data_IF_380247797372
#
_entry.id   IF_380247797372
#
_cell.length_a   1.000
_cell.length_b   1.000
_cell.length_c   1.000
_cell.angle_alpha   90.00
_cell.angle_beta   90.00
_cell.angle_gamma   90.00
#
_symmetry.space_group_name_H-M   'P 1'
#
loop_
_entity.id
_entity.type
_entity.pdbx_description
1 polymer ?
#
# COMPACT_ATOMS: atom_id res chain seq x y z
N UNK A 1 23.19 -36.27 -0.79
CA UNK A 1 25.01 -35.48 -0.46
C UNK A 1 24.87 -34.35 0.65
N UNK A 2 23.80 -33.33 0.04
CA UNK A 2 23.29 -32.15 0.89
C UNK A 2 23.24 -32.13 2.48
N UNK A 3 22.38 -33.18 2.91
CA UNK A 3 21.67 -33.30 4.27
C UNK A 3 23.13 -34.46 4.65
N UNK A 4 23.75 -35.41 4.28
CA UNK A 4 24.99 -35.95 4.61
C UNK A 4 26.26 -35.37 5.32
N UNK A 5 26.18 -33.88 4.09
CA UNK A 5 27.32 -32.62 4.66
C UNK A 5 27.00 -32.24 5.69
N UNK A 6 25.35 -31.44 5.95
CA UNK A 6 25.26 -30.58 7.10
C UNK A 6 25.14 -31.88 8.23
N UNK A 7 25.58 -33.08 8.75
CA UNK A 7 26.01 -33.84 9.76
C UNK A 7 26.96 -33.92 10.23
N UNK A 8 27.95 -33.87 9.11
CA UNK A 8 29.72 -33.82 9.40
C UNK A 8 29.85 -32.75 10.37
N UNK A 9 29.16 -31.71 10.70
CA UNK A 9 30.35 -30.85 11.37
C UNK A 9 30.96 -29.85 11.01
N UNK A 10 30.87 -29.45 9.53
CA UNK A 10 31.35 -28.31 8.52
C UNK A 10 30.65 -27.42 9.02
N UNK A 11 31.42 -25.98 9.43
CA UNK A 11 31.25 -24.73 9.65
C UNK A 11 30.82 -23.88 8.45
N UNK A 12 31.03 -24.02 7.03
CA UNK A 12 31.10 -23.44 6.25
C UNK A 12 30.92 -24.37 4.79
N UNK A 13 30.04 -23.80 3.81
CA UNK A 13 29.81 -24.67 3.02
C UNK A 13 29.62 -23.46 1.26
N UNK A 14 30.92 -24.05 1.05
CA UNK A 14 30.84 -23.04 -0.43
C UNK A 14 29.97 -23.90 -1.48
N UNK A 15 28.91 -23.68 -2.59
CA UNK A 15 28.67 -24.08 -3.82
C UNK A 15 28.95 -23.05 -4.69
N UNK A 16 29.86 -23.57 -5.52
CA UNK A 16 30.50 -23.69 -7.03
C UNK A 16 29.22 -23.92 -7.82
N UNK A 17 28.76 -22.59 -8.12
CA UNK A 17 27.89 -22.64 -9.31
C UNK A 17 28.02 -22.13 -11.24
N UNK A 18 29.14 -22.75 -10.86
CA UNK A 18 29.48 -22.60 -12.57
C UNK A 18 30.58 -22.06 -12.79
N UNK A 19 31.30 -22.23 -14.23
CA UNK A 19 32.61 -20.96 -14.78
C UNK A 19 31.72 -19.45 -14.57
N UNK A 20 33.00 -19.12 -14.13
CA UNK A 20 33.34 -17.46 -14.16
C UNK A 20 32.59 -16.88 -15.51
N UNK A 21 32.00 -16.21 -15.20
CA UNK A 21 31.68 -15.28 -16.84
C UNK A 21 32.56 -14.24 -16.97
N UNK A 22 32.69 -13.80 -17.70
CA UNK A 22 33.42 -12.46 -18.36
C UNK A 22 34.99 -12.42 -18.48
N UNK A 23 35.78 -11.34 -19.07
CA UNK A 23 37.31 -11.31 -18.93
C UNK A 23 37.80 -12.40 -19.95
N UNK A 24 39.04 -11.95 -20.14
CA UNK A 24 39.52 -12.64 -21.37
C UNK A 24 39.67 -14.02 -21.21
N UNK A 25 38.97 -14.62 -20.52
CA UNK A 25 39.29 -16.43 -20.26
C UNK A 25 37.75 -16.88 -19.74
N UNK A 26 36.91 -16.10 -19.78
CA UNK A 26 35.80 -16.33 -19.27
C UNK A 26 34.37 -17.06 -20.04
N UNK A 27 33.79 -17.80 -19.60
CA UNK A 27 33.17 -18.87 -20.68
C UNK A 27 31.59 -18.69 -20.37
N UNK A 28 30.80 -17.74 -21.78
CA UNK A 28 29.96 -17.12 -21.53
C UNK A 28 29.03 -18.61 -20.67
N UNK A 29 28.22 -18.20 -19.75
CA UNK A 29 27.08 -18.74 -18.87
C UNK A 29 25.53 -18.63 -19.50
N UNK A 30 25.10 -19.79 -20.02
CA UNK A 30 23.65 -19.60 -20.32
C UNK A 30 22.75 -19.92 -19.37
N UNK A 31 23.05 -19.56 -18.11
CA UNK A 31 22.38 -19.50 -16.92
C UNK A 31 22.22 -18.04 -16.56
N UNK A 32 21.44 -17.26 -16.44
CA UNK A 32 20.83 -15.71 -15.30
C UNK A 32 21.04 -15.86 -13.92
N UNK A 33 21.71 -14.64 -13.63
CA UNK A 33 22.34 -14.73 -12.02
C UNK A 33 20.94 -15.34 -11.42
N UNK A 34 19.36 -15.05 -11.21
CA UNK A 34 18.48 -16.06 -10.66
C UNK A 34 18.08 -17.24 -11.03
N UNK A 35 18.63 -18.01 -12.21
CA UNK A 35 18.40 -19.47 -12.29
C UNK A 35 19.71 -20.14 -11.18
N UNK A 36 20.61 -19.47 -11.38
CA UNK A 36 21.82 -20.02 -10.32
C UNK A 36 21.15 -19.97 -9.38
N UNK A 37 21.06 -18.60 -8.57
CA UNK A 37 20.63 -18.61 -7.21
C UNK A 37 19.52 -19.61 -6.89
N UNK A 38 18.35 -19.67 -7.63
CA UNK A 38 17.73 -21.00 -6.88
C UNK A 38 18.04 -21.73 -7.17
N UNK A 39 18.68 -22.41 -8.26
CA UNK A 39 19.69 -23.62 -8.04
C UNK A 39 20.17 -24.12 -6.50
N UNK A 40 20.99 -22.95 -6.46
CA UNK A 40 21.47 -22.90 -5.15
C UNK A 40 20.58 -23.02 -4.00
N UNK A 41 19.40 -22.30 -3.92
CA UNK A 41 18.96 -22.07 -2.68
C UNK A 41 18.22 -23.76 -2.52
N UNK A 42 17.80 -24.14 -3.32
CA UNK A 42 17.51 -25.58 -2.60
C UNK A 42 18.24 -26.39 -2.00
N UNK A 43 20.10 -26.74 -1.95
CA UNK A 43 21.25 -26.99 -1.59
C UNK A 43 21.20 -26.48 -0.36
N UNK A 44 20.82 -25.14 -0.32
CA UNK A 44 21.32 -24.42 1.27
C UNK A 44 20.20 -24.50 2.21
N UNK A 45 18.76 -24.62 1.50
CA UNK A 45 17.72 -25.00 2.38
C UNK A 45 18.16 -26.81 3.11
N UNK A 46 18.36 -27.29 2.56
CA UNK A 46 18.27 -28.74 2.58
C UNK A 46 19.96 -29.07 3.90
N UNK A 47 20.66 -27.79 3.74
CA UNK A 47 21.88 -27.91 4.51
C UNK A 47 21.75 -27.24 5.99
N UNK A 48 20.71 -26.01 6.05
CA UNK A 48 20.24 -25.41 6.81
C UNK A 48 18.98 -26.20 7.49
N UNK A 49 18.32 -27.52 7.24
CA UNK A 49 17.22 -28.07 7.83
C UNK A 49 17.81 -29.28 8.63
N UNK A 50 19.41 -29.89 8.17
CA UNK A 50 20.64 -30.42 9.14
C UNK A 50 21.19 -29.79 9.91
N UNK A 51 21.84 -28.21 10.08
CA UNK A 51 22.09 -27.24 10.53
C UNK A 51 21.98 -26.30 10.51
N UNK A 52 21.03 -25.95 11.40
CA UNK A 52 20.21 -24.24 11.38
C UNK A 52 21.60 -23.42 11.33
N UNK A 53 22.51 -23.56 11.73
CA UNK A 53 24.01 -22.55 12.04
C UNK A 53 24.84 -22.82 11.49
N UNK A 54 24.89 -23.35 10.20
CA UNK A 54 25.47 -23.55 8.59
C UNK A 54 25.96 -22.11 7.89
N UNK A 55 26.94 -21.65 7.85
CA UNK A 55 27.21 -20.75 6.84
C UNK A 55 27.49 -21.31 5.60
N UNK A 56 26.36 -20.69 4.74
CA UNK A 56 26.58 -21.07 3.37
C UNK A 56 26.93 -20.42 2.21
N UNK A 57 27.98 -20.30 1.62
CA UNK A 57 28.18 -19.07 0.55
C UNK A 57 28.09 -19.56 -0.65
N UNK A 58 27.89 -18.86 -2.09
CA UNK A 58 28.45 -19.40 -3.50
C UNK A 58 29.42 -18.72 -3.97
N UNK A 59 30.08 -19.39 -4.68
CA UNK A 59 31.27 -18.81 -5.89
C UNK A 59 31.18 -19.03 -7.40
N UNK A 60 31.67 -18.23 -7.95
CA UNK A 60 31.64 -18.13 -9.42
C UNK A 60 30.42 -18.03 -10.39
N UNK A 61 30.14 -18.21 -11.55
CA UNK A 61 29.09 -18.50 -12.22
C UNK A 61 28.63 -17.02 -12.67
N UNK A 62 27.49 -16.72 -13.57
CA UNK A 62 27.23 -15.45 -14.24
C UNK A 62 28.05 -13.87 -13.76
N UNK A 63 28.21 -13.87 -12.43
CA UNK A 63 28.45 -12.99 -11.24
C UNK A 63 29.47 -12.10 -12.03
N UNK A 64 29.29 -10.90 -12.18
CA UNK A 64 29.96 -10.10 -12.99
C UNK A 64 30.45 -8.33 -11.91
N UNK A 65 29.08 -8.29 -11.28
CA UNK A 65 29.26 -7.11 -10.87
C UNK A 65 28.79 -7.05 -9.22
N UNK A 66 28.38 -6.13 -8.09
CA UNK A 66 28.09 -6.01 -6.98
C UNK A 66 27.06 -6.15 -7.06
N UNK A 67 25.91 -6.06 -8.10
CA UNK A 67 24.59 -5.87 -8.27
C UNK A 67 24.24 -7.56 -8.27
N UNK A 68 25.27 -8.08 -8.99
CA UNK A 68 24.59 -9.45 -9.20
C UNK A 68 25.23 -10.35 -8.45
N UNK A 69 26.28 -10.02 -7.58
CA UNK A 69 26.45 -10.46 -6.28
C UNK A 69 25.22 -10.86 -5.46
N UNK A 70 24.89 -9.96 -5.50
CA UNK A 70 23.45 -9.57 -3.96
C UNK A 70 22.41 -10.33 -4.90
N UNK A 71 22.02 -9.92 -6.03
CA UNK A 71 20.90 -10.94 -6.35
C UNK A 71 21.40 -12.45 -6.26
N UNK A 72 22.06 -12.70 -6.71
CA UNK A 72 22.24 -14.44 -6.47
C UNK A 72 22.36 -14.42 -4.74
N UNK A 73 23.35 -14.18 -4.08
CA UNK A 73 22.97 -14.57 -2.72
C UNK A 73 21.70 -14.50 -2.01
N UNK A 74 21.26 -13.02 -2.22
CA UNK A 74 19.51 -13.00 -2.10
C UNK A 74 18.49 -14.44 -2.49
N UNK A 75 18.82 -14.48 -3.76
CA UNK A 75 17.55 -15.12 -4.22
C UNK A 75 18.36 -17.02 -3.66
N UNK A 76 19.12 -17.08 -3.32
CA UNK A 76 19.96 -18.11 -2.70
C UNK A 76 19.57 -18.40 -1.51
N UNK A 77 19.21 -17.39 -0.40
CA UNK A 77 19.53 -17.21 0.43
C UNK A 77 21.20 -17.51 0.99
N UNK A 78 22.16 -17.18 0.50
CA UNK A 78 23.06 -17.35 0.67
C UNK A 78 23.87 -16.16 1.97
N UNK A 79 24.94 -16.55 2.89
CA UNK A 79 25.13 -15.75 3.67
C UNK A 79 26.21 -14.70 3.66
N UNK A 80 26.81 -15.14 1.83
CA UNK A 80 28.00 -14.41 1.59
C UNK A 80 28.36 -15.09 -0.11
N UNK A 81 29.27 -14.20 -0.74
CA UNK A 81 29.74 -14.76 -2.02
C UNK A 81 31.35 -14.66 -1.98
N UNK A 82 31.99 -15.73 -2.50
CA UNK A 82 33.82 -15.47 -3.18
C UNK A 82 33.90 -15.82 -4.08
N UNK A 83 34.83 -14.33 -4.10
CA UNK A 83 35.57 -13.79 -5.43
C UNK A 83 36.78 -14.02 -5.72
N UNK A 84 36.71 -15.48 -6.03
CA UNK A 84 37.96 -15.60 -6.98
C UNK A 84 38.75 -15.22 -8.08
N UNK A 85 38.47 -15.92 -8.93
CA UNK A 85 38.66 -15.39 -10.67
C UNK A 85 38.15 -13.98 -11.01
N UNK A 86 37.49 -13.87 -10.14
CA UNK A 86 36.49 -12.49 -10.51
C UNK A 86 36.56 -11.18 -10.59
N UNK A 87 37.52 -11.46 -9.36
CA UNK A 87 38.52 -10.41 -9.09
C UNK A 87 39.89 -10.05 -9.69
N UNK A 88 40.59 -11.09 -9.69
CA UNK A 88 41.58 -11.44 -10.54
C UNK A 88 42.24 -10.80 -12.14
N UNK A 89 40.36 -10.47 -12.71
CA UNK A 89 40.22 -10.12 -14.40
C UNK A 89 40.34 -8.88 -14.10
N UNK A 90 40.71 -8.11 -13.16
CA UNK A 90 40.58 -6.63 -12.82
C UNK A 90 41.75 -5.87 -13.51
N UNK A 91 42.09 -4.88 -13.78
CA UNK A 91 42.95 -4.27 -14.74
C UNK A 91 44.12 -3.77 -14.28
N UNK A 92 43.75 -3.54 -12.90
CA UNK A 92 45.14 -2.90 -12.02
C UNK A 92 44.29 -3.00 -10.13
N UNK A 93 45.52 -2.64 -9.53
CA UNK A 93 45.17 -3.27 -7.47
C UNK A 93 44.23 -2.04 -7.09
N UNK A 94 43.99 -1.12 -7.75
CA UNK A 94 43.49 0.30 -7.69
C UNK A 94 41.69 -0.24 -7.43
N UNK A 95 41.69 -0.75 -8.93
CA UNK A 95 40.18 -1.45 -8.82
C UNK A 95 39.51 -2.54 -8.29
N UNK A 96 40.80 -3.35 -7.47
CA UNK A 96 40.54 -4.44 -6.61
C UNK A 96 39.81 -3.18 -5.31
N UNK A 97 40.37 -2.46 -4.83
CA UNK A 97 39.85 -1.89 -3.72
C UNK A 97 38.60 -1.09 -3.94
N UNK A 98 38.31 -0.48 -5.02
CA UNK A 98 37.62 0.41 -5.62
C UNK A 98 36.23 -0.57 -5.55
N UNK A 99 36.60 -2.25 -5.88
CA UNK A 99 35.49 -2.72 -6.33
C UNK A 99 34.93 -3.35 -4.71
N UNK A 100 36.39 -4.11 -4.31
CA UNK A 100 35.48 -4.70 -3.32
C UNK A 100 35.11 -3.72 -2.01
N UNK A 101 34.93 -2.43 -2.05
CA UNK A 101 34.56 -1.16 -1.37
C UNK A 101 32.90 -1.38 -2.06
N UNK A 102 32.56 -1.00 -3.05
CA UNK A 102 31.68 -0.91 -3.74
C UNK A 102 30.79 -2.48 -3.30
N UNK A 103 31.53 -3.81 -3.29
CA UNK A 103 30.95 -4.68 -3.07
C UNK A 103 30.02 -4.52 -1.16
N UNK A 104 31.01 -4.26 -0.63
CA UNK A 104 30.60 -3.64 0.85
C UNK A 104 29.71 -2.81 1.12
N UNK A 105 29.92 -1.88 0.25
CA UNK A 105 28.76 -0.65 0.38
C UNK A 105 27.66 -1.17 -0.08
N UNK A 106 27.25 -1.98 -1.57
CA UNK A 106 26.08 -2.44 -2.02
C UNK A 106 25.17 -3.38 -0.79
N UNK A 107 25.92 -4.15 -0.30
CA UNK A 107 25.88 -5.39 0.65
C UNK A 107 24.86 -4.45 1.88
N UNK A 108 26.08 -3.76 2.37
CA UNK A 108 25.24 -2.85 3.97
C UNK A 108 24.51 -1.71 3.31
N UNK A 109 24.34 -1.03 2.30
CA UNK A 109 23.02 -0.58 1.85
C UNK A 109 21.76 -1.30 1.37
N UNK A 110 21.93 -2.38 1.30
CA UNK A 110 20.66 -3.32 0.96
C UNK A 110 20.57 -3.80 2.45
N UNK A 111 21.18 -4.53 3.58
CA UNK A 111 21.35 -4.98 4.90
C UNK A 111 20.29 -3.83 5.36
N UNK A 112 20.43 -2.69 5.27
CA UNK A 112 20.02 -1.36 5.70
C UNK A 112 18.26 -1.26 5.13
N UNK A 113 18.14 -1.21 3.62
CA UNK A 113 17.02 -0.95 2.84
C UNK A 113 15.94 -2.26 3.51
N UNK A 114 16.60 -3.65 3.41
CA UNK A 114 16.21 -4.87 4.15
C UNK A 114 15.34 -5.13 5.41
N UNK A 115 16.46 -4.32 6.25
CA UNK A 115 15.84 -4.05 7.77
C UNK A 115 14.84 -2.93 7.92
N UNK A 116 14.81 -2.04 7.28
CA UNK A 116 14.11 -0.59 6.98
C UNK A 116 12.66 -1.65 6.54
N UNK A 117 12.61 -2.12 5.63
CA UNK A 117 11.74 -2.72 4.42
C UNK A 117 10.79 -3.54 5.74
N UNK A 118 11.66 -4.44 6.86
CA UNK A 118 11.04 -5.11 7.52
C UNK A 118 10.44 -4.39 8.63
N UNK A 119 10.92 -3.57 9.48
CA UNK A 119 10.29 -2.76 9.66
C UNK A 119 9.06 -1.94 9.38
N UNK A 120 8.79 -1.82 8.37
CA UNK A 120 8.07 -1.03 7.56
C UNK A 120 6.90 -2.05 7.58
N UNK A 121 7.14 -3.41 7.61
CA UNK A 121 5.94 -4.20 7.00
C UNK A 121 5.82 -4.69 8.44
N UNK A 122 6.20 -4.35 9.58
CA UNK A 122 5.84 -5.45 11.00
C UNK A 122 5.22 -3.71 11.53
N UNK A 123 5.38 -2.76 11.07
CA UNK A 123 4.56 -1.68 11.63
C UNK A 123 2.93 -1.67 10.64
N UNK A 124 3.00 -2.07 9.32
CA UNK A 124 2.43 -2.18 8.36
C UNK A 124 1.37 -3.39 8.88
N UNK A 125 1.81 -4.55 8.81
CA UNK A 125 1.13 -5.78 9.26
C UNK A 125 0.35 -5.39 10.46
N UNK A 126 1.38 -5.13 11.73
CA UNK A 126 0.91 -5.42 12.71
C UNK A 126 -0.22 -4.12 13.33
N UNK A 127 -0.74 -3.31 12.35
CA UNK A 127 -1.87 -1.99 12.35
C UNK A 127 -2.89 -2.15 11.62
N UNK A 128 -2.98 -3.47 10.83
CA UNK A 128 -4.47 -3.58 9.81
C UNK A 128 -4.28 -2.55 8.29
N UNK A 129 -3.69 -2.05 8.67
CA UNK A 129 -3.55 -0.89 7.20
C UNK A 129 -2.35 -1.27 6.45
N UNK A 130 -2.45 -2.02 5.59
CA UNK A 130 -1.91 -2.30 4.08
C UNK A 130 -1.64 -1.56 3.34
N UNK A 131 -0.21 -0.93 3.72
CA UNK A 131 0.31 0.07 1.96
C UNK A 131 1.82 0.85 2.67
N UNK A 132 2.39 1.66 1.27
CA UNK A 132 3.64 2.64 2.13
C UNK A 132 3.52 3.46 1.56
N UNK A 133 2.41 4.08 0.74
CA UNK A 133 2.34 4.99 -0.08
C UNK A 133 2.33 5.93 1.07
N UNK A 134 2.99 7.48 1.41
CA UNK A 134 2.86 8.35 2.35
C UNK A 134 1.66 8.92 2.86
N UNK A 135 1.03 8.67 2.16
CA UNK A 135 -0.36 8.80 2.50
C UNK A 135 -1.35 7.85 3.60
N UNK A 136 -0.60 6.82 3.60
CA UNK A 136 -1.08 5.68 4.33
C UNK A 136 -0.03 5.59 5.45
N UNK A 137 0.85 6.03 5.13
CA UNK A 137 1.99 6.22 6.36
C UNK A 137 1.20 7.56 7.28
N UNK A 138 1.29 8.65 6.52
CA UNK A 138 0.74 9.88 7.54
C UNK A 138 -1.07 8.79 8.28
N UNK A 139 -1.81 8.66 7.46
CA UNK A 139 -3.21 7.60 8.22
C UNK A 139 -2.76 6.77 9.74
N UNK A 140 -1.67 6.11 9.42
CA UNK A 140 -1.35 5.42 10.79
C UNK A 140 -0.38 5.83 11.66
N UNK A 141 0.00 7.25 11.12
CA UNK A 141 0.33 8.19 12.45
C UNK A 141 -0.60 8.47 13.03
N UNK A 142 -1.47 8.97 12.41
CA UNK A 142 -2.42 10.08 12.76
C UNK A 142 -3.53 8.56 13.85
N UNK A 143 -3.87 7.57 13.33
CA UNK A 143 -4.41 6.35 14.16
C UNK A 143 -3.94 6.03 15.21
N UNK A 144 -2.39 5.80 15.34
CA UNK A 144 -1.63 5.76 16.69
C UNK A 144 -1.83 6.86 17.35
N UNK A 145 -2.12 8.08 17.32
CA UNK A 145 -2.06 8.87 18.16
C UNK A 145 -3.70 9.31 18.58
N UNK A 146 -4.59 9.19 17.23
CA UNK A 146 -5.87 8.99 18.01
C UNK A 146 -6.64 7.70 18.51
N UNK A 147 -6.05 7.01 18.04
CA UNK A 147 -6.47 5.69 19.06
C UNK A 147 -6.76 5.74 20.25
N UNK A 148 -5.43 6.27 20.91
CA UNK A 148 -4.81 6.43 22.16
C UNK A 148 -6.07 7.47 23.23
N UNK A 149 -6.55 8.27 22.75
CA UNK A 149 -6.64 9.90 23.28
C UNK A 149 -8.21 9.44 23.39
N UNK A 150 -8.64 8.48 22.60
CA UNK A 150 -10.35 8.18 22.54
C UNK A 150 -11.33 9.23 22.45
N UNK A 151 -10.98 10.28 22.25
CA UNK A 151 -11.68 11.30 21.76
C UNK A 151 -12.45 11.03 20.29
N UNK A 152 -13.17 11.80 19.94
CA UNK A 152 -14.18 11.82 18.76
C UNK A 152 -13.04 11.87 17.02
N UNK A 153 -13.22 10.96 16.42
CA UNK A 153 -12.52 11.14 15.22
C UNK A 153 -13.41 11.58 13.77
N UNK A 154 -13.25 12.11 13.03
CA UNK A 154 -13.67 11.94 11.41
C UNK A 154 -12.28 11.19 10.82
N UNK A 155 -13.19 9.90 9.80
CA UNK A 155 -12.31 9.23 8.88
C UNK A 155 -13.25 9.05 7.49
N UNK A 156 -12.12 9.77 6.98
CA UNK A 156 -12.91 10.05 5.60
C UNK A 156 -12.33 9.07 4.50
N UNK A 157 -12.61 9.54 3.08
CA UNK A 157 -12.41 8.41 2.20
C UNK A 157 -13.51 7.64 1.14
N UNK A 158 -13.49 7.72 -0.07
CA UNK A 158 -14.27 7.37 -1.08
C UNK A 158 -14.39 5.49 -0.43
N UNK A 159 -15.78 5.08 -1.07
CA UNK A 159 -15.88 4.02 -0.69
C UNK A 159 -15.36 3.00 -0.86
N UNK A 160 -15.51 1.32 -0.31
CA UNK A 160 -14.29 0.67 -0.08
C UNK A 160 -12.69 1.11 -0.06
N UNK A 161 -12.18 2.07 0.48
CA UNK A 161 -10.82 2.64 1.13
C UNK A 161 -10.48 1.96 2.21
N UNK A 162 -11.61 1.20 2.80
CA UNK A 162 -11.11 0.67 4.27
C UNK A 162 -11.73 1.61 5.65
N UNK A 163 -12.41 2.90 5.55
CA UNK A 163 -12.55 3.38 6.90
C UNK A 163 -13.44 2.94 7.32
N UNK A 164 -14.41 1.59 7.73
CA UNK A 164 -14.68 1.28 8.71
C UNK A 164 -13.41 0.25 9.21
N UNK A 165 -12.76 -0.13 8.79
CA UNK A 165 -11.34 -0.81 9.41
C UNK A 165 -10.69 0.15 9.95
N UNK A 166 -10.57 1.37 9.98
CA UNK A 166 -9.66 2.62 10.37
C UNK A 166 -11.07 2.68 11.51
N UNK A 167 -11.95 2.73 11.66
CA UNK A 167 -12.91 2.95 12.77
C UNK A 167 -12.85 1.84 13.42
N UNK A 168 -12.64 0.49 13.40
CA UNK A 168 -12.62 -0.73 14.11
C UNK A 168 -11.72 -0.30 15.06
N UNK A 169 -10.04 -0.27 14.29
CA UNK A 169 -8.61 -0.04 14.65
C UNK A 169 -8.72 0.94 15.87
N UNK A 170 -9.18 1.67 15.22
CA UNK A 170 -9.25 3.39 16.40
C UNK A 170 -10.40 2.50 17.76
N UNK A 171 -10.95 2.28 17.43
CA UNK A 171 -12.07 1.55 18.65
C UNK A 171 -10.88 0.73 19.75
N UNK A 172 -9.82 -0.58 18.84
CA UNK A 172 -9.37 -1.18 19.59
C UNK A 172 -7.93 -0.57 20.35
N UNK A 173 -7.80 0.24 19.85
CA UNK A 173 -6.74 0.91 20.89
C UNK A 173 -7.37 1.71 21.35
N UNK A 174 -8.54 2.32 21.73
CA UNK A 174 -9.04 3.13 22.81
C UNK A 174 -9.50 2.55 23.73
N UNK A 175 -9.94 3.47 24.83
CA UNK A 175 -9.86 2.76 26.16
C UNK A 175 -11.31 2.01 26.93
N UNK A 176 -12.26 2.19 25.57
CA UNK A 176 -13.61 1.18 25.55
C UNK A 176 -13.63 0.14 24.66
N UNK A 177 -12.45 -0.63 24.30
CA UNK A 177 -12.06 -1.65 23.27
C UNK A 177 -12.70 -3.23 24.71
N UNK A 178 -12.87 -2.98 25.42
CA UNK A 178 -13.27 -4.03 26.31
C UNK A 178 -14.86 -5.18 25.90
N UNK A 179 -15.48 -4.14 24.93
CA UNK A 179 -16.65 -4.04 24.66
C UNK A 179 -16.95 -3.94 23.35
N UNK A 180 -17.61 -4.55 22.12
CA UNK A 180 -17.60 -4.26 20.76
C UNK A 180 -18.25 -2.99 20.72
N UNK A 181 -17.67 -2.28 19.26
CA UNK A 181 -18.18 -1.34 18.92
C UNK A 181 -19.90 -1.14 18.66
N UNK A 182 -20.23 0.04 18.34
CA UNK A 182 -21.61 -0.09 17.99
C UNK A 182 -21.73 0.53 16.47
N UNK A 183 -22.32 0.11 15.35
CA UNK A 183 -22.00 1.10 14.06
C UNK A 183 -23.36 1.42 13.55
N UNK A 184 -24.11 2.39 13.49
CA UNK A 184 -25.24 3.34 12.37
C UNK A 184 -24.75 4.09 11.40
N UNK A 185 -25.30 3.74 10.78
CA UNK A 185 -25.95 4.22 9.33
C UNK A 185 -26.78 6.04 9.49
N UNK A 186 -26.41 7.01 9.12
CA UNK A 186 -26.76 8.22 9.64
C UNK A 186 -27.94 8.50 8.46
N UNK A 187 -27.97 7.70 7.49
CA UNK A 187 -29.13 7.95 6.14
C UNK A 187 -30.50 7.44 6.95
N UNK A 188 -30.51 6.49 7.92
CA UNK A 188 -31.99 6.44 8.60
C UNK A 188 -31.71 6.72 10.33
N UNK A 189 -31.11 8.04 10.23
CA UNK A 189 -30.89 8.83 11.91
C UNK A 189 -31.46 10.00 11.80
N UNK A 190 -31.96 10.13 12.40
CA UNK A 190 -32.69 12.01 13.48
C UNK A 190 -32.29 11.62 14.58
N UNK A 191 -32.64 13.04 15.36
CA UNK A 191 -32.24 13.16 16.60
C UNK A 191 -32.72 12.19 17.67
N UNK A 192 -34.05 11.54 17.45
CA UNK A 192 -34.69 11.13 18.13
C UNK A 192 -34.43 9.27 18.16
N UNK A 193 -33.41 9.01 17.39
CA UNK A 193 -32.58 7.54 17.29
C UNK A 193 -31.56 7.98 17.49
N UNK A 194 -30.91 8.82 17.44
CA UNK A 194 -29.50 9.11 17.98
C UNK A 194 -29.27 9.39 19.62
N UNK A 195 -30.19 10.30 20.24
CA UNK A 195 -30.45 10.61 21.49
C UNK A 195 -31.50 9.98 22.15
N UNK A 196 -32.66 9.31 21.66
CA UNK A 196 -33.55 8.82 22.14
C UNK A 196 -35.06 9.81 21.97
N UNK A 197 -36.21 9.13 22.46
CA UNK A 197 -37.15 10.27 22.28
C UNK A 197 -38.07 9.80 23.73
N UNK A 198 -38.64 10.65 24.35
CA UNK A 198 -39.55 10.78 25.66
C UNK A 198 -41.25 11.53 25.13
N UNK A 199 -41.76 10.30 24.91
CA UNK A 199 -43.49 10.68 23.75
C UNK A 199 -44.36 11.56 24.80
N UNK A 200 -44.61 12.91 24.59
CA UNK A 200 -45.90 13.47 25.07
C UNK A 200 -46.49 12.67 26.19
N UNK A 201 -47.63 11.80 25.57
CA UNK A 201 -48.38 11.18 26.15
C UNK A 201 -48.22 10.07 27.37
N UNK A 202 -47.01 9.88 27.65
CA UNK A 202 -46.44 8.94 28.53
C UNK A 202 -46.44 7.59 27.89
N UNK A 203 -46.04 7.46 26.37
CA UNK A 203 -45.82 6.07 25.80
C UNK A 203 -44.47 5.73 26.21
N UNK A 204 -43.93 4.69 25.29
CA UNK A 204 -42.55 3.95 25.81
C UNK A 204 -41.66 5.01 25.62
N UNK A 205 -40.66 4.94 26.24
CA UNK A 205 -39.67 5.73 25.71
C UNK A 205 -38.89 4.78 24.98
N UNK A 206 -38.05 5.86 23.98
CA UNK A 206 -37.27 5.08 23.14
C UNK A 206 -35.75 5.83 23.35
N UNK A 207 -34.72 4.34 23.62
CA UNK A 207 -33.55 4.50 24.44
C UNK A 207 -32.69 5.03 22.53
N UNK A 208 -31.60 6.12 22.32
CA UNK A 208 -31.09 7.01 21.58
C UNK A 208 -29.59 5.48 21.69
N UNK A 209 -29.18 5.51 20.40
CA UNK A 209 -27.67 4.84 20.24
C UNK A 209 -26.93 5.77 21.03
N UNK A 210 -26.87 6.82 21.01
CA UNK A 210 -25.54 7.27 22.47
C UNK A 210 -25.78 6.87 24.04
N UNK A 211 -26.94 6.79 23.98
CA UNK A 211 -26.89 5.96 25.50
C UNK A 211 -26.77 4.43 25.19
N UNK A 212 -27.23 3.71 24.12
CA UNK A 212 -26.84 2.89 24.29
C UNK A 212 -25.41 2.44 23.87
N UNK A 213 -24.92 3.21 23.11
CA UNK A 213 -23.19 3.24 23.00
C UNK A 213 -22.68 3.37 24.68
N UNK A 214 -23.04 3.91 25.54
CA UNK A 214 -22.37 4.10 26.70
C UNK A 214 -21.26 3.26 27.27
N UNK A 215 -20.14 3.49 27.50
CA UNK A 215 -18.77 3.04 27.77
C UNK A 215 -18.27 1.85 26.24
N UNK A 216 -18.74 2.29 25.31
CA UNK A 216 -18.49 1.62 24.27
C UNK A 216 -18.21 2.96 23.17
N UNK A 217 -18.25 2.22 21.58
CA UNK A 217 -17.59 3.30 20.72
C UNK A 217 -18.83 3.37 19.81
N UNK A 218 -19.63 4.11 19.60
CA UNK A 218 -19.78 4.42 18.30
C UNK A 218 -19.75 4.77 16.95
N UNK A 219 -19.97 4.15 16.33
CA UNK A 219 -19.42 4.40 14.71
C UNK A 219 -20.60 4.79 14.21
N UNK A 220 -20.76 5.85 13.66
CA UNK A 220 -21.24 6.83 12.56
C UNK A 220 -21.16 6.55 11.66
N UNK A 221 -22.22 6.09 10.19
CA UNK A 221 -21.55 6.11 8.52
C UNK A 221 -22.18 6.97 8.26
N UNK A 222 -21.56 7.37 6.69
CA UNK A 222 -22.39 8.44 6.23
C UNK A 222 -22.82 9.77 7.13
N UNK A 223 -22.06 10.06 7.89
CA UNK A 223 -21.98 11.03 8.62
C UNK A 223 -22.92 12.61 8.24
N UNK A 224 -22.34 12.44 6.91
CA UNK A 224 -22.90 13.67 5.73
C UNK A 224 -24.45 13.84 6.02
N UNK A 225 -24.97 12.77 6.10
CA UNK A 225 -26.09 12.43 5.86
C UNK A 225 -27.20 12.95 7.49
N UNK A 226 -26.49 13.56 8.08
CA UNK A 226 -27.39 13.74 9.96
C UNK A 226 -27.78 15.18 9.54
N UNK A 227 -29.08 15.51 9.98
CA UNK A 227 -29.87 16.49 9.73
C UNK A 227 -28.83 17.65 10.69
N UNK A 228 -28.79 18.76 10.40
CA UNK A 228 -27.92 20.07 11.07
C UNK A 228 -27.95 20.50 12.53
N UNK A 229 -29.50 20.06 12.38
CA UNK A 229 -29.94 19.82 14.35
C UNK A 229 -29.37 18.86 14.47
N UNK A 230 -29.66 17.07 14.08
CA UNK A 230 -28.91 16.65 15.15
C UNK A 230 -27.18 16.53 14.85
N UNK A 231 -26.41 17.10 14.10
CA UNK A 231 -24.95 17.56 14.08
C UNK A 231 -24.72 18.92 15.09
N UNK A 232 -25.25 19.90 15.33
CA UNK A 232 -25.18 20.42 16.60
C UNK A 232 -25.72 19.50 17.77
N UNK A 233 -26.96 18.86 17.90
CA UNK A 233 -26.51 18.69 19.19
C UNK A 233 -25.45 17.36 19.62
N UNK A 234 -25.32 16.91 18.30
CA UNK A 234 -23.76 15.73 18.48
C UNK A 234 -22.46 16.87 18.81
N UNK A 235 -22.30 18.02 18.16
CA UNK A 235 -21.34 19.18 18.86
C UNK A 235 -21.39 19.04 19.97
N UNK A 236 -22.66 19.64 20.79
CA UNK A 236 -23.05 20.09 21.68
C UNK A 236 -23.03 18.97 23.17
N UNK A 237 -23.12 17.72 22.73
CA UNK A 237 -22.67 16.62 23.06
C UNK A 237 -21.16 16.10 23.09
N UNK A 238 -20.05 16.32 22.48
CA UNK A 238 -18.94 16.16 22.18
C UNK A 238 -18.26 16.92 23.18
N UNK A 239 -19.16 18.08 22.98
CA UNK A 239 -18.81 19.10 24.31
C UNK A 239 -18.23 18.75 26.10
N UNK A 240 -19.68 18.43 25.93
CA UNK A 240 -19.75 18.61 27.44
C UNK A 240 -20.57 16.70 28.08
N UNK A 241 -20.01 15.95 27.09
CA UNK A 241 -20.57 14.53 27.72
C UNK A 241 -22.08 14.48 27.93
N UNK A 242 -23.22 15.19 27.98
CA UNK A 242 -24.28 14.96 28.28
C UNK A 242 -25.50 15.47 27.06
N UNK A 243 -26.91 15.05 27.03
CA UNK A 243 -27.62 15.54 26.11
C UNK A 243 -28.52 15.23 26.55
N UNK A 244 -30.11 15.34 26.08
CA UNK A 244 -31.45 15.02 26.70
C UNK A 244 -32.08 13.99 25.49
N UNK A 245 -32.87 13.61 26.27
CA UNK A 245 -33.78 12.79 24.56
C UNK A 245 -34.65 13.92 24.31
N UNK A 246 -35.00 13.57 23.00
CA UNK A 246 -36.19 14.39 22.37
C UNK A 246 -37.51 14.64 23.24
N UNK A 247 -38.46 15.31 23.39
CA UNK A 247 -39.17 15.82 24.27
C UNK A 247 -38.96 15.61 25.63
N UNK A 248 -37.65 14.81 26.07
CA UNK A 248 -37.56 14.85 27.43
C UNK A 248 -36.83 16.14 28.40
N UNK A 249 -37.24 16.47 29.33
CA UNK A 249 -36.54 17.56 30.56
C UNK A 249 -35.06 16.63 31.31
N UNK A 250 -34.60 15.43 31.14
CA UNK A 250 -33.71 15.57 31.93
C UNK A 250 -32.61 15.35 31.25
N UNK A 251 -31.36 15.71 31.91
CA UNK A 251 -29.91 15.84 31.40
C UNK A 251 -29.32 14.22 31.83
N UNK A 252 -28.64 13.59 30.62
CA UNK A 252 -28.05 12.06 30.65
C UNK A 252 -26.92 12.55 30.00
N UNK A 253 -25.85 11.93 30.83
CA UNK A 253 -24.53 11.85 30.72
C UNK A 253 -24.37 9.96 30.09
N UNK A 254 -23.39 10.36 28.98
CA UNK A 254 -22.76 9.02 27.82
C UNK A 254 -20.87 9.50 28.04
N UNK A 255 -20.16 8.30 28.17
CA UNK A 255 -18.85 8.24 27.96
C UNK A 255 -18.45 7.47 26.37
N UNK A 256 -19.82 7.57 25.75
CA UNK A 256 -19.58 6.80 23.85
C UNK A 256 -18.19 8.00 23.25
N UNK A 257 -17.29 6.96 23.27
CA UNK A 257 -16.76 7.45 21.96
C UNK A 257 -17.08 7.30 20.68
N UNK A 258 -17.38 8.65 19.96
CA UNK A 258 -17.94 9.08 18.44
C UNK A 258 -16.57 8.29 17.61
N UNK A 259 -17.20 7.89 16.65
CA UNK A 259 -16.23 8.11 15.31
C UNK A 259 -17.44 8.13 13.93
N UNK A 260 -17.17 9.48 13.29
CA UNK A 260 -18.06 9.72 12.16
C UNK A 260 -17.36 9.02 10.89
N UNK A 261 -17.69 8.61 10.11
CA UNK A 261 -17.18 7.67 8.57
C UNK A 261 -18.25 9.05 7.45
N UNK A 262 -17.22 9.51 6.70
CA UNK A 262 -17.91 10.30 5.77
C UNK A 262 -17.16 9.91 4.29
N UNK A 263 -17.31 10.84 3.44
CA UNK A 263 -17.06 10.32 1.81
C UNK A 263 -15.93 11.16 1.75
N UNK A 264 -15.96 13.09 2.15
CA UNK A 264 -15.33 13.88 2.12
C UNK A 264 -14.59 13.87 3.34
N UNK A 265 -12.98 14.77 2.71
CA UNK A 265 -12.36 15.08 3.97
C UNK A 265 -13.53 15.85 5.10
N UNK A 266 -12.59 16.28 5.88
CA UNK A 266 -13.21 17.34 6.93
C UNK A 266 -13.37 18.65 6.47
N UNK A 267 -12.22 19.37 6.06
CA UNK A 267 -12.42 20.72 5.41
C UNK A 267 -13.45 20.79 4.36
N UNK A 268 -13.15 19.74 2.97
CA UNK A 268 -14.33 19.78 1.95
C UNK A 268 -15.45 19.19 2.54
N UNK A 269 -15.82 18.65 3.40
CA UNK A 269 -17.23 18.41 4.19
C UNK A 269 -17.46 19.95 4.56
N UNK A 270 -17.03 20.58 5.16
CA UNK A 270 -17.38 21.80 6.01
C UNK A 270 -17.69 22.87 4.99
N UNK A 271 -17.24 22.90 3.78
CA UNK A 271 -16.95 24.29 3.03
C UNK A 271 -17.92 23.34 1.90
N UNK A 272 -18.78 22.41 1.90
CA UNK A 272 -19.62 22.02 1.21
C UNK A 272 -20.72 22.21 2.05
N UNK A 273 -21.04 22.68 3.59
CA UNK A 273 -21.96 22.81 4.01
C UNK A 273 -22.70 21.78 4.45
N UNK A 274 -21.50 20.53 3.88
CA UNK A 274 -22.69 19.39 4.43
C UNK A 274 -22.48 18.82 6.22
N UNK A 275 -21.36 19.57 6.46
CA UNK A 275 -21.07 19.51 8.04
C UNK A 275 -21.36 20.79 8.52
N UNK A 276 -21.80 21.01 9.80
CA UNK A 276 -22.38 22.23 10.63
C UNK A 276 -20.57 22.91 11.25
N UNK A 277 -20.56 24.37 11.20
CA UNK A 277 -19.33 24.52 12.04
C UNK A 277 -18.74 24.01 12.99
N UNK A 278 -19.90 24.04 13.79
CA UNK A 278 -19.74 23.76 15.75
C UNK A 278 -18.93 21.94 15.17
N UNK A 279 -19.42 21.20 14.89
CA UNK A 279 -19.41 20.20 14.36
C UNK A 279 -17.80 19.78 14.27
N UNK A 280 -17.85 20.39 12.75
CA UNK A 280 -16.73 20.56 12.27
C UNK A 280 -15.25 20.92 13.31
N UNK A 281 -15.64 21.89 13.98
CA UNK A 281 -14.32 22.98 14.62
C UNK A 281 -14.47 21.63 15.93
N UNK A 282 -15.20 20.56 16.33
CA UNK A 282 -14.89 20.40 17.64
C UNK A 282 -14.11 18.22 16.76
N UNK A 283 -14.32 17.97 15.71
CA UNK A 283 -13.31 17.13 14.72
C UNK A 283 -12.10 17.76 14.19
N UNK A 284 -11.56 19.23 14.31
CA UNK A 284 -10.61 19.87 13.83
C UNK A 284 -9.34 18.94 14.20
N UNK A 285 -8.77 18.85 13.78
CA UNK A 285 -7.19 17.83 13.21
C UNK A 285 -7.61 16.51 14.29
N UNK A 286 -8.49 16.33 13.96
CA UNK A 286 -8.90 14.61 14.60
C UNK A 286 -9.93 14.33 13.54
N UNK A 287 -9.24 13.98 12.04
CA UNK A 287 -9.60 13.42 10.99
C UNK A 287 -8.37 12.34 10.51
N UNK A 288 -8.57 11.41 9.60
CA UNK A 288 -7.76 10.42 9.02
C UNK A 288 -8.66 10.39 7.57
N UNK A 289 -7.53 10.40 6.70
CA UNK A 289 -8.19 10.50 5.00
C UNK A 289 -7.66 9.48 4.48
N UNK A 290 -8.36 8.59 4.13
CA UNK A 290 -8.14 7.39 2.84
C UNK A 290 -8.53 7.61 1.59
N UNK A 291 -6.94 7.72 1.09
CA UNK A 291 -6.82 7.72 -0.19
C UNK A 291 -7.70 6.64 -1.11
N UNK A 292 -8.39 6.82 -2.22
CA UNK A 292 -8.63 5.93 -3.30
C UNK A 292 -7.39 5.11 -3.91
N UNK A 293 -7.75 3.75 -4.43
CA UNK A 293 -6.43 2.89 -4.69
C UNK A 293 -5.75 3.56 -6.00
N UNK A 294 -6.68 4.22 -6.67
CA UNK A 294 -6.02 4.66 -8.09
C UNK A 294 -4.81 5.54 -7.24
N UNK A 295 -5.09 6.54 -6.24
CA UNK A 295 -3.66 7.45 -6.00
C UNK A 295 -2.35 6.37 -5.32
N UNK A 296 -2.72 5.48 -5.09
CA UNK A 296 -1.76 4.30 -4.16
C UNK A 296 -1.81 2.73 -5.19
N UNK A 297 -1.36 3.07 -6.26
CA UNK A 297 -1.67 1.91 -7.01
C UNK A 297 -0.03 1.18 -7.05
N UNK A 298 0.87 1.66 -6.41
CA UNK A 298 2.34 0.77 -5.93
C UNK A 298 1.99 -0.25 -4.69
N UNK A 299 0.68 -0.11 -3.52
CA UNK A 299 0.72 -0.41 -2.67
C UNK A 299 -0.09 -2.11 -3.36
N UNK A 300 -1.19 -2.22 -4.51
CA UNK A 300 -1.39 -3.03 -5.30
C UNK A 300 -0.55 -4.69 -4.68
N UNK A 301 0.51 -4.60 -4.65
CA UNK A 301 1.11 -6.07 -4.73
C UNK A 301 0.93 -6.35 -3.54
N UNK A 302 1.29 -5.39 -2.17
CA UNK A 302 1.29 -5.42 -0.99
C UNK A 302 -0.53 -5.91 -0.21
N UNK A 303 -0.92 -5.06 -1.25
CA UNK A 303 -2.62 -5.49 -1.13
C UNK A 303 -3.05 -7.10 -1.80
N UNK A 304 -2.27 -7.46 -2.51
CA UNK A 304 -2.44 -8.66 -3.08
C UNK A 304 -2.38 -9.86 -2.38
N UNK A 305 -1.22 -9.64 -2.04
CA UNK A 305 -0.37 -10.86 -1.27
C UNK A 305 -1.39 -10.55 0.83
N UNK A 306 -1.59 -9.51 1.13
CA UNK A 306 -2.44 -9.29 2.23
C UNK A 306 -3.81 -10.60 2.15
N UNK A 307 -4.15 -10.45 1.09
CA UNK A 307 -5.48 -10.29 0.88
C UNK A 307 -5.17 -12.01 0.76
N UNK A 308 -4.64 -12.61 -0.40
CA UNK A 308 -4.37 -14.03 -0.42
C UNK A 308 -3.97 -14.72 0.66
N UNK A 309 -3.17 -14.20 1.42
CA UNK A 309 -2.85 -14.73 3.31
C UNK A 309 -3.74 -15.18 3.85
N UNK A 310 -5.06 -13.98 3.97
CA UNK A 310 -6.32 -14.00 4.50
C UNK A 310 -7.19 -15.01 3.94
N UNK A 311 -7.25 -15.00 2.51
CA UNK A 311 -8.38 -16.01 2.11
C UNK A 311 -7.54 -17.23 1.93
N UNK A 312 -6.37 -17.65 1.95
CA UNK A 312 -5.96 -19.29 1.68
C UNK A 312 -4.64 -19.08 2.97
N UNK A 313 -4.84 -18.69 4.44
CA UNK A 313 -3.99 -19.14 5.43
C UNK A 313 -3.01 -20.26 5.17
N UNK A 314 -3.47 -21.24 4.77
CA UNK A 314 -2.59 -22.32 4.68
C UNK A 314 -1.63 -22.47 3.25
N UNK A 315 -1.53 -21.98 2.37
CA UNK A 315 -0.97 -21.37 1.28
C UNK A 315 0.20 -20.80 1.34
N UNK A 316 1.36 -20.88 0.44
CA UNK A 316 2.05 -19.89 0.14
C UNK A 316 2.49 -18.60 -0.17
N UNK A 317 3.01 -17.41 -0.31
CA UNK A 317 2.78 -16.51 -0.24
C UNK A 317 2.55 -16.44 -2.17
N UNK A 318 1.07 -15.70 -2.74
CA UNK A 318 1.22 -15.55 -3.67
C UNK A 318 1.75 -13.87 -4.43
N UNK A 319 1.89 -14.02 -5.40
CA UNK A 319 2.79 -13.46 -6.14
C UNK A 319 2.24 -12.67 -7.84
N UNK A 320 2.10 -11.77 -8.11
CA UNK A 320 1.36 -11.37 -9.27
C UNK A 320 2.57 -11.02 -10.57
N UNK A 321 2.27 -12.11 -11.67
CA UNK A 321 3.01 -11.58 -12.86
C UNK A 321 2.59 -10.57 -13.59
N UNK A 322 3.97 -9.99 -14.31
CA UNK A 322 4.32 -8.32 -14.73
C UNK A 322 3.22 -8.08 -15.63
N UNK A 323 2.49 -8.62 -16.44
CA UNK A 323 1.29 -8.72 -17.15
C UNK A 323 0.11 -8.62 -16.28
N UNK A 324 -0.31 -9.21 -15.20
CA UNK A 324 -1.24 -9.41 -14.19
C UNK A 324 -1.29 -7.65 -13.35
N UNK A 325 0.18 -7.52 -12.84
CA UNK A 325 -0.08 -6.16 -12.63
C UNK A 325 -0.38 -5.00 -12.85
N UNK A 326 0.45 -5.45 -14.18
CA UNK A 326 -0.03 -4.01 -15.42
C UNK A 326 -1.84 -3.88 -15.71
N UNK A 327 -2.75 -4.34 -15.67
CA UNK A 327 -3.59 -4.74 -15.99
C UNK A 327 -4.22 -3.99 -14.58
N UNK A 328 -4.06 -4.48 -13.49
CA UNK A 328 -4.28 -3.54 -12.13
C UNK A 328 -4.25 -2.53 -12.05
N UNK A 329 -2.89 -2.27 -12.61
CA UNK A 329 -2.89 -0.63 -12.42
C UNK A 329 -3.08 0.17 -13.36
N UNK A 330 -3.62 -0.39 -14.53
CA UNK A 330 -4.30 0.18 -15.83
C UNK A 330 -5.78 0.29 -15.32
N UNK A 331 -6.40 -0.14 -14.24
CA UNK A 331 -7.93 0.07 -13.78
C UNK A 331 -8.32 1.14 -12.95
N UNK A 332 -9.52 1.42 -12.82
CA UNK A 332 -9.62 2.73 -12.33
C UNK A 332 -10.13 2.46 -10.77
N UNK A 333 -10.31 1.24 -10.62
CA UNK A 333 -10.75 1.56 -8.83
C UNK A 333 -11.83 1.74 -8.32
N UNK A 334 -13.13 2.04 -8.92
CA UNK A 334 -14.47 2.68 -8.55
C UNK A 334 -14.74 2.24 -7.47
N UNK A 335 -14.34 0.04 -7.17
CA UNK A 335 -14.71 -0.16 -5.56
C UNK A 335 -14.20 0.02 -4.84
N UNK A 336 -12.46 0.42 -5.16
CA UNK A 336 -11.17 0.45 -4.14
C UNK A 336 -10.85 -1.21 -3.53
N UNK A 337 -10.53 -1.13 -2.87
CA UNK A 337 -10.10 -2.59 -1.92
C UNK A 337 -11.13 -3.07 -1.49
N UNK A 338 -12.46 -3.22 -1.60
CA UNK A 338 -13.37 -4.11 -1.98
C UNK A 338 -13.26 -4.86 -2.95
N UNK A 339 -13.38 -3.82 -4.03
CA UNK A 339 -13.26 -4.47 -6.17
C UNK A 339 -12.15 -5.24 -6.19
N UNK A 340 -10.72 -4.71 -5.38
CA UNK A 340 -9.62 -5.85 -5.48
C UNK A 340 -9.47 -6.67 -4.60
N UNK A 341 -10.50 -6.58 -3.37
CA UNK A 341 -10.20 -8.49 -2.97
C UNK A 341 -11.22 -9.19 -3.54
N UNK A 342 -12.47 -9.11 -3.87
CA UNK A 342 -13.30 -9.62 -4.83
C UNK A 342 -12.43 -10.25 -6.26
N UNK A 343 -12.15 -9.70 -6.96
CA UNK A 343 -10.79 -9.56 -8.19
C UNK A 343 -9.82 -11.06 -7.67
N UNK A 344 -9.06 -10.44 -6.58
CA UNK A 344 -8.17 -11.38 -5.84
C UNK A 344 -8.47 -13.04 -5.39
N UNK A 345 -10.15 -12.81 -4.80
CA UNK A 345 -10.58 -13.91 -4.76
C UNK A 345 -11.17 -15.29 -5.77
N UNK A 346 -11.74 -14.31 -6.83
CA UNK A 346 -12.00 -14.87 -8.18
C UNK A 346 -10.72 -15.21 -8.60
N UNK A 347 -9.39 -14.67 -8.45
CA UNK A 347 -8.03 -15.36 -9.56
C UNK A 347 -7.84 -16.53 -8.70
N UNK A 348 -7.81 -16.23 -7.08
CA UNK A 348 -7.40 -17.96 -6.31
C UNK A 348 -7.86 -18.56 -7.06
N UNK A 349 -9.20 -19.28 -7.00
CA UNK A 349 -9.61 -20.08 -7.31
C UNK A 349 -9.38 -21.21 -8.60
N UNK A 350 -8.70 -20.21 -9.51
CA UNK A 350 -7.78 -21.15 -10.73
C UNK A 350 -6.35 -20.59 -10.56
N UNK A 351 -5.86 -20.03 -9.78
CA UNK A 351 -4.22 -20.29 -9.95
C UNK A 351 -3.88 -20.55 -8.51
N UNK A 352 -2.53 -21.07 -8.75
CA UNK A 352 -1.39 -21.63 -7.84
C UNK A 352 -0.41 -20.60 -6.96
N UNK A 353 0.63 -20.35 -6.81
CA UNK A 353 1.45 -19.78 -6.15
C UNK A 353 1.55 -17.97 -7.30
N UNK A 354 1.12 -17.97 -8.30
CA UNK A 354 1.40 -16.88 -9.16
C UNK A 354 -0.07 -16.43 -9.78
N UNK A 355 -0.38 -15.52 -9.29
CA UNK A 355 -1.90 -14.66 -10.26
C UNK A 355 -1.15 -14.37 -12.21
N UNK A 356 -1.43 -15.14 -12.81
CA UNK A 356 -1.55 -14.67 -13.93
C UNK A 356 -2.54 -13.66 -14.62
N UNK A 357 -2.55 -13.35 -16.01
CA UNK A 357 -3.60 -12.17 -16.69
C UNK A 357 -4.40 -12.53 -17.07
N UNK A 358 -4.48 -14.02 -17.64
CA UNK A 358 -5.93 -14.75 -17.66
C UNK A 358 -6.60 -15.63 -16.48
N UNK A 359 -6.08 -15.23 -15.40
CA UNK A 359 -6.53 -15.49 -14.02
C UNK A 359 -7.79 -14.35 -13.70
N UNK A 360 -7.17 -13.03 -13.92
CA UNK A 360 -8.10 -12.08 -13.56
C UNK A 360 -9.08 -11.91 -14.57
N UNK A 361 -10.62 -11.36 -13.84
CA UNK A 361 -11.78 -11.12 -14.44
C UNK A 361 -11.67 -10.41 -15.37
N UNK A 362 -12.05 -9.74 -16.74
CA UNK A 362 -12.36 -9.23 -17.57
C UNK A 362 -12.40 -7.82 -16.99
N UNK A 363 -11.49 -6.71 -16.63
CA UNK A 363 -11.25 -5.50 -16.07
C UNK A 363 -11.88 -4.86 -16.99
N UNK A 364 -12.63 -4.33 -17.09
CA UNK A 364 -13.43 -3.34 -18.12
C UNK A 364 -12.82 -2.12 -17.55
N UNK A 365 -11.52 -2.09 -18.38
CA UNK A 365 -11.17 -0.35 -18.58
C UNK A 365 -11.53 0.57 -19.15
N UNK A 366 -13.03 0.75 -19.09
CA UNK A 366 -13.85 2.44 -19.18
C UNK A 366 -13.55 3.33 -18.26
N UNK A 367 -12.26 3.94 -18.58
CA UNK A 367 -11.75 5.19 -18.47
C UNK A 367 -12.80 6.13 -18.00
N UNK A 368 -13.72 6.06 -17.02
CA UNK A 368 -14.12 7.10 -17.02
C UNK A 368 -13.57 8.11 -16.61
N UNK A 369 -13.22 9.22 -18.02
CA UNK A 369 -12.22 10.76 -17.62
C UNK A 369 -12.20 11.85 -16.22
N UNK A 370 -11.70 11.19 -16.04
CA UNK A 370 -10.73 12.27 -15.07
C UNK A 370 -9.34 12.61 -15.69
N UNK A 371 -9.39 13.78 -16.38
CA UNK A 371 -7.54 13.95 -16.82
C UNK A 371 -6.72 14.27 -15.53
N UNK A 372 -5.59 12.70 -15.32
CA UNK A 372 -4.95 13.06 -14.24
C UNK A 372 -4.06 14.00 -14.94
N UNK A 373 -3.34 15.00 -13.51
CA UNK A 373 -2.89 16.35 -13.96
C UNK A 373 -1.52 16.02 -14.67
N UNK A 374 -1.11 14.60 -14.68
CA UNK A 374 0.69 14.48 -14.96
C UNK A 374 0.84 13.27 -15.57
N UNK A 375 -0.30 12.55 -16.12
CA UNK A 375 -0.12 11.22 -17.01
C UNK A 375 0.60 12.18 -18.47
N UNK A 376 1.23 10.95 -19.37
CA UNK A 376 2.46 11.17 -20.61
C UNK A 376 1.10 11.23 -21.30
N UNK A 377 0.91 12.69 -21.87
CA UNK A 377 -0.19 13.03 -23.06
C UNK A 377 -0.71 11.55 -23.77
N UNK A 378 -2.10 11.15 -23.53
CA UNK A 378 -2.41 10.44 -24.43
C UNK A 378 -2.75 11.11 -26.02
N UNK A 379 -2.75 10.29 -26.46
CA UNK A 379 -3.31 11.16 -28.31
C UNK A 379 -4.83 11.27 -28.09
N UNK A 380 -5.38 12.36 -28.15
CA UNK A 380 -7.04 12.42 -28.20
C UNK A 380 -7.07 11.59 -29.53
N UNK A 381 -8.25 11.05 -29.76
CA UNK A 381 -8.57 10.25 -30.81
C UNK A 381 -8.55 10.80 -32.39
N UNK A 382 -8.89 12.02 -32.20
CA UNK A 382 -9.16 13.07 -33.32
C UNK A 382 -7.94 14.33 -33.33
N UNK A 383 -7.09 13.78 -32.55
CA UNK A 383 -6.08 15.34 -32.54
C UNK A 383 -4.52 14.25 -33.47
N UNK A 384 -4.13 15.59 -34.50
CA UNK A 384 -3.14 15.36 -35.30
C UNK A 384 -1.55 14.74 -34.55
N UNK A 385 -1.21 13.85 -34.76
CA UNK A 385 0.02 13.95 -34.44
C UNK A 385 1.38 15.56 -34.01
N UNK A 386 1.25 16.03 -34.53
CA UNK A 386 1.75 17.62 -35.11
C UNK A 386 1.15 18.54 -33.85
N UNK A 387 -0.42 18.31 -33.84
CA UNK A 387 -1.13 19.30 -32.64
C UNK A 387 -0.72 18.58 -31.42
N UNK A 388 -0.65 17.08 -31.14
CA UNK A 388 -0.49 16.65 -29.91
C UNK A 388 1.00 17.29 -29.42
N UNK A 389 2.04 17.48 -30.54
CA UNK A 389 3.79 17.40 -29.86
C UNK A 389 3.58 19.04 -29.85
N UNK A 390 2.69 19.92 -30.45
CA UNK A 390 2.99 21.11 -30.57
C UNK A 390 2.30 21.54 -29.12
N UNK A 391 1.12 20.98 -28.20
CA UNK A 391 0.68 21.15 -26.93
C UNK A 391 1.57 20.69 -26.25
N UNK A 392 2.36 19.87 -26.45
CA UNK A 392 3.51 18.92 -25.18
C UNK A 392 4.49 20.43 -25.44
N UNK A 393 4.93 20.69 -26.17
CA UNK A 393 5.69 22.05 -26.41
C UNK A 393 5.51 23.05 -25.55
N UNK A 394 3.97 23.84 -25.83
CA UNK A 394 3.22 24.71 -25.37
C UNK A 394 3.37 24.69 -23.84
N UNK A 395 3.18 23.47 -23.12
CA UNK A 395 3.11 23.10 -21.77
C UNK A 395 4.05 23.11 -21.10
N UNK A 396 5.42 22.60 -21.77
CA UNK A 396 6.55 22.66 -21.15
C UNK A 396 7.36 23.73 -21.86
N UNK A 397 6.73 25.14 -22.01
CA UNK A 397 7.72 26.10 -22.65
C UNK A 397 8.42 26.14 -23.42
N UNK A 398 8.34 25.10 -24.37
CA UNK A 398 9.38 24.62 -25.79
C UNK A 398 10.95 23.81 -25.31
N UNK A 399 10.98 23.08 -23.85
CA UNK A 399 12.26 22.51 -23.37
C UNK A 399 11.51 21.04 -23.38
N UNK A 400 12.14 20.99 -24.28
CA UNK A 400 12.62 19.48 -25.29
C UNK A 400 13.00 18.46 -24.41
N UNK A 401 13.52 18.50 -23.10
CA UNK A 401 13.64 16.98 -22.28
C UNK A 401 12.51 16.76 -21.86
N UNK A 402 11.93 18.07 -21.12
CA UNK A 402 10.80 17.61 -20.01
C UNK A 402 9.15 17.21 -21.08
N UNK A 403 9.43 17.81 -22.33
CA UNK A 403 8.08 17.77 -23.47
C UNK A 403 8.58 16.28 -23.61
N UNK A 404 9.76 15.52 -24.29
CA UNK A 404 10.23 14.36 -24.67
C UNK A 404 9.66 13.40 -23.29
N UNK A 405 10.12 13.60 -22.27
CA UNK A 405 9.32 12.88 -20.75
C UNK A 405 7.73 12.96 -20.40
N UNK A 406 7.61 13.90 -20.84
CA UNK A 406 5.90 13.85 -20.77
C UNK A 406 5.22 13.16 -21.86
N UNK A 407 6.14 13.69 -23.22
CA UNK A 407 5.02 12.73 -24.38
C UNK A 407 4.65 11.40 -24.29
N UNK A 408 6.17 10.74 -23.48
CA UNK A 408 6.26 9.58 -23.46
C UNK A 408 7.27 9.02 -24.33
N UNK A 409 8.23 10.01 -25.23
CA UNK A 409 8.87 9.87 -25.81
C UNK A 409 10.53 9.75 -25.77
N UNK A 410 11.55 9.17 -26.68
CA UNK A 410 12.84 9.42 -26.78
C UNK A 410 13.47 11.00 -27.01
N UNK A 411 14.13 12.02 -26.35
CA UNK A 411 14.83 13.34 -27.28
C UNK A 411 15.33 13.01 -28.54
N UNK A 412 15.59 12.21 -28.88
CA UNK A 412 15.81 11.39 -30.58
C UNK A 412 14.31 11.89 -31.17
N UNK A 413 13.66 10.30 -31.17
CA UNK A 413 12.11 10.50 -31.17
C UNK A 413 12.15 11.93 -31.54
N UNK A 414 11.41 12.52 -30.23
CA UNK A 414 10.69 14.19 -30.14
C UNK A 414 11.67 14.79 -30.98
N UNK A 415 12.90 14.83 -31.20
CA UNK A 415 13.67 15.74 -32.24
C UNK A 415 13.29 15.39 -33.79
N UNK A 416 13.23 13.98 -33.90
CA UNK A 416 13.06 13.34 -35.47
C UNK A 416 11.29 14.20 -35.68
N UNK A 417 10.81 13.60 -35.22
CA UNK A 417 9.74 14.42 -35.34
C UNK A 417 9.19 15.73 -35.45
N UNK A 418 9.43 16.57 -34.72
CA UNK A 418 9.58 17.89 -34.67
C UNK A 418 10.48 18.33 -35.95
N UNK A 419 11.50 17.33 -36.81
CA UNK A 419 12.10 17.68 -37.73
C UNK A 419 10.96 17.55 -38.86
N UNK A 420 10.02 16.37 -39.07
CA UNK A 420 9.03 16.26 -39.45
C UNK A 420 8.21 16.94 -40.29
N UNK A 421 7.15 17.32 -38.75
CA UNK A 421 6.50 18.09 -39.00
C UNK A 421 6.70 19.89 -38.87
N UNK A 422 7.72 20.14 -39.60
CA UNK A 422 8.53 21.92 -39.37
C UNK A 422 8.35 22.43 -38.22
N UNK A 423 8.69 21.94 -36.61
CA UNK A 423 8.59 22.43 -35.49
C UNK A 423 9.87 22.71 -34.79
N UNK A 424 10.90 22.68 -36.11
CA UNK A 424 12.11 23.04 -35.39
C UNK A 424 12.25 24.53 -36.32
N UNK A 425 12.45 25.48 -35.73
CA UNK A 425 13.24 27.03 -35.73
C UNK A 425 14.40 27.13 -34.90
#
# INVERSE_FOLDING_TARGET
AALALGRGGVAVYCFNIGWNAGGAVGVPSGESVLQVGNRARGHIKAIRTADPGALCVIEGGPITTPQHMHEACREARADGYIGGSTIDRLPSESSMEEMTAAFKLVSTLQRRIDRLERRLDQTGQGMGLVGRTDALVEARARLEHLGADGGPVWVAGPDGSGRSLVANLLHGRGPQRQRPPMTVDARHLDGGWLFGAEPADGGRRRLGWVEAANGTTLVIENAEGLTPGTQSELAAFLECGSFRRQGGQDSLRSNARIILIGTAGLEAAAGAGTLVPDLARRLARRDIDLPPLSERLDDIPLLVEHFAAALRPSAGPVRLSPRAFRLLIAHDWPGNLRELRAIVEQALDGSGDVIEAESLPVLDGKRTGRPRPDAPGDRSPNQSERDWILDGLRRHRFRRGETARFLGLSRKTLYNKMRHYGLLE
#
